data_IF_098172253218
#
_entry.id   IF_098172253218
#
_cell.length_a   1.000
_cell.length_b   1.000
_cell.length_c   1.000
_cell.angle_alpha   90.00
_cell.angle_beta   90.00
_cell.angle_gamma   90.00
#
_symmetry.space_group_name_H-M   'P 1'
#
loop_
_entity.id
_entity.type
_entity.pdbx_description
1 polymer ?
#
# COMPACT_ATOMS: atom_id res chain seq x y z
N UNK A 1 20.31 -13.34 -0.30
CA UNK A 1 20.49 -12.62 -1.13
C UNK A 1 19.06 -12.20 -1.58
N UNK A 2 19.55 -10.56 -1.83
CA UNK A 2 18.66 -9.63 -1.63
C UNK A 2 17.56 -9.93 -3.11
N UNK A 3 16.77 -9.53 -2.63
CA UNK A 3 15.33 -9.97 -4.05
C UNK A 3 15.65 -8.32 -5.12
N UNK A 4 15.56 -8.64 -5.92
CA UNK A 4 15.04 -7.18 -7.19
C UNK A 4 14.06 -6.90 -7.24
N UNK A 5 13.95 -5.40 -7.29
CA UNK A 5 12.51 -4.52 -7.31
C UNK A 5 11.94 -5.16 -8.45
N UNK A 6 12.96 -5.07 -9.44
CA UNK A 6 11.56 -5.20 -11.00
C UNK A 6 10.96 -7.07 -11.08
N UNK A 7 10.03 -6.62 -11.19
CA UNK A 7 8.75 -7.52 -11.04
C UNK A 7 7.67 -7.75 -9.73
N UNK A 8 7.71 -6.02 -9.11
CA UNK A 8 7.43 -5.67 -8.19
C UNK A 8 5.73 -5.61 -8.40
N UNK A 9 4.58 -5.80 -7.88
CA UNK A 9 3.29 -5.24 -8.68
C UNK A 9 2.40 -4.98 -7.21
N UNK A 10 1.54 -3.85 -7.40
CA UNK A 10 0.98 -3.75 -6.38
C UNK A 10 -0.77 -3.92 -6.74
N UNK A 11 -1.17 -4.38 -5.91
CA UNK A 11 -2.63 -4.99 -5.96
C UNK A 11 -3.22 -4.23 -5.07
N UNK A 12 -4.88 -3.53 -4.82
CA UNK A 12 -5.51 -3.22 -3.98
C UNK A 12 -6.97 -4.19 -4.15
N UNK A 13 -7.78 -4.17 -2.84
CA UNK A 13 -9.00 -4.70 -2.51
C UNK A 13 -10.04 -3.73 -2.51
N UNK A 14 -10.66 -3.19 -3.54
CA UNK A 14 -11.65 -2.61 -4.38
C UNK A 14 -13.09 -2.85 -4.18
N UNK A 15 -14.25 -2.54 -3.68
CA UNK A 15 -16.03 -2.48 -4.28
C UNK A 15 -16.27 -2.52 -5.77
N UNK A 16 -16.49 -3.47 -6.20
CA UNK A 16 -16.77 -3.70 -7.75
C UNK A 16 -17.16 -2.47 -8.07
N UNK A 17 -17.96 -2.21 -9.29
CA UNK A 17 -18.21 -1.27 -10.11
C UNK A 17 -19.50 -1.31 -10.04
N UNK A 18 -19.76 -2.63 -10.70
CA UNK A 18 -21.29 -3.41 -10.86
C UNK A 18 -22.02 -3.97 -9.41
N UNK A 19 -20.95 -3.73 -8.36
CA UNK A 19 -21.37 -4.45 -7.36
C UNK A 19 -21.05 -4.13 -6.17
N UNK A 20 -21.22 -2.89 -5.33
CA UNK A 20 -20.35 -1.98 -3.93
C UNK A 20 -20.16 -3.24 -3.06
N UNK A 21 -21.44 -4.01 -3.09
CA UNK A 21 -21.11 -5.39 -2.42
C UNK A 21 -19.87 -6.30 -2.38
N UNK A 22 -19.53 -6.56 -3.46
CA UNK A 22 -18.60 -7.73 -4.08
C UNK A 22 -17.21 -6.99 -3.84
N UNK A 23 -16.36 -7.08 -2.96
CA UNK A 23 -14.98 -6.82 -3.45
C UNK A 23 -14.23 -7.16 -4.51
N UNK A 24 -13.61 -6.47 -5.61
CA UNK A 24 -12.24 -7.22 -6.16
C UNK A 24 -11.02 -6.63 -6.10
N UNK A 25 -10.16 -7.53 -6.63
CA UNK A 25 -8.24 -7.27 -6.48
C UNK A 25 -8.41 -6.46 -7.75
N UNK A 26 -8.08 -5.28 -7.62
CA UNK A 26 -7.22 -4.73 -8.52
C UNK A 26 -6.04 -3.83 -8.37
N UNK A 27 -5.12 -4.88 -9.96
CA UNK A 27 -3.98 -4.06 -10.11
C UNK A 27 -3.66 -2.73 -10.33
N UNK A 28 -2.55 -2.35 -9.95
CA UNK A 28 -2.35 -1.20 -10.03
C UNK A 28 -1.22 -1.30 -11.14
N UNK A 29 -1.10 -0.04 -12.41
CA UNK A 29 -0.42 -0.88 -13.50
C UNK A 29 0.84 0.51 -13.64
N UNK A 30 1.57 0.19 -14.50
CA UNK A 30 2.66 1.34 -14.69
C UNK A 30 3.33 2.08 -13.79
N UNK A 31 3.73 1.61 -12.33
CA UNK A 31 4.17 2.11 -11.77
C UNK A 31 5.97 1.56 -11.60
N UNK A 32 6.44 3.19 -11.48
CA UNK A 32 7.88 3.63 -11.81
C UNK A 32 8.53 3.00 -10.83
N UNK A 33 8.17 3.11 -9.16
CA UNK A 33 8.81 3.18 -7.81
C UNK A 33 7.42 2.97 -7.12
N UNK A 34 7.73 2.40 -5.53
CA UNK A 34 6.65 2.25 -4.61
C UNK A 34 7.48 2.18 -3.68
N UNK A 35 7.40 3.10 -2.55
CA UNK A 35 7.57 3.32 -1.16
C UNK A 35 6.73 2.64 -0.15
N UNK A 36 6.59 1.86 0.57
CA UNK A 36 5.81 0.94 1.20
C UNK A 36 5.74 1.70 2.71
N UNK A 37 6.17 3.35 2.92
CA UNK A 37 6.50 3.59 4.02
C UNK A 37 6.68 2.71 5.63
N UNK A 38 7.02 3.77 6.88
CA UNK A 38 7.51 3.02 8.20
C UNK A 38 5.80 3.11 9.29
N UNK A 39 6.47 2.57 9.82
CA UNK A 39 5.67 2.10 11.29
C UNK A 39 6.33 2.84 12.41
N UNK A 40 6.86 3.98 12.43
CA UNK A 40 7.67 4.43 13.82
C UNK A 40 7.17 4.15 15.13
N UNK A 41 7.89 3.85 16.19
CA UNK A 41 7.15 3.78 17.42
C UNK A 41 7.72 4.99 18.54
N UNK A 42 6.85 5.47 18.72
CA UNK A 42 7.22 6.87 19.84
C UNK A 42 8.37 6.21 20.75
N UNK A 43 9.14 7.18 21.37
CA UNK A 43 9.77 6.44 22.44
C UNK A 43 9.02 7.29 23.86
N UNK A 44 9.36 6.59 24.58
CA UNK A 44 9.06 6.48 26.33
C UNK A 44 10.04 6.96 26.74
N UNK A 45 10.72 7.85 28.11
CA UNK A 45 11.99 7.95 28.31
C UNK A 45 11.35 7.80 29.64
N UNK A 46 12.66 7.04 30.21
CA UNK A 46 12.64 6.53 31.65
C UNK A 46 13.48 7.29 32.84
N UNK A 47 13.61 7.93 33.30
CA UNK A 47 14.26 8.79 34.19
C UNK A 47 13.96 8.30 35.62
N UNK A 48 15.43 8.12 36.35
CA UNK A 48 15.18 7.50 37.52
C UNK A 48 16.10 8.34 38.66
N UNK A 49 16.20 8.65 39.33
CA UNK A 49 17.41 9.61 40.26
C UNK A 49 18.65 8.26 41.13
N UNK A 50 18.10 7.06 40.78
CA UNK A 50 18.97 6.65 41.38
C UNK A 50 20.26 5.69 40.10
N UNK A 51 19.38 6.38 38.85
CA UNK A 51 20.51 5.80 37.83
C UNK A 51 21.12 7.21 37.18
N UNK A 52 22.01 6.78 36.62
CA UNK A 52 22.92 7.97 35.63
C UNK A 52 22.54 7.60 34.58
N UNK A 53 22.00 6.69 34.02
CA UNK A 53 22.21 6.08 32.29
C UNK A 53 20.13 6.27 32.41
N UNK A 54 19.63 7.01 30.80
CA UNK A 54 18.68 7.27 30.38
C UNK A 54 18.12 5.58 30.01
N UNK A 55 16.89 5.24 30.21
CA UNK A 55 16.29 4.06 29.44
C UNK A 55 15.28 4.23 28.82
N UNK A 56 15.15 3.87 28.10
CA UNK A 56 13.72 3.61 26.70
C UNK A 56 12.79 2.64 26.65
N UNK A 57 12.12 3.06 26.48
CA UNK A 57 10.56 1.78 26.47
C UNK A 57 9.74 2.25 24.55
N UNK A 58 9.39 1.65 24.27
CA UNK A 58 8.54 1.65 22.82
C UNK A 58 7.08 2.06 23.31
N UNK A 59 6.90 3.47 22.78
CA UNK A 59 5.45 3.69 22.80
C UNK A 59 4.79 3.14 21.85
N UNK A 60 3.85 4.19 21.48
CA UNK A 60 2.74 3.61 20.31
C UNK A 60 3.16 4.05 18.75
N UNK A 61 2.76 3.59 18.27
CA UNK A 61 3.52 3.77 16.75
C UNK A 61 2.47 4.38 15.92
N UNK A 62 3.20 5.40 14.78
CA UNK A 62 2.13 6.29 13.91
C UNK A 62 2.60 6.23 12.59
N UNK A 63 2.09 5.23 11.97
CA UNK A 63 1.88 4.84 10.96
C UNK A 63 2.13 5.81 9.54
N UNK A 64 3.57 5.95 8.77
CA UNK A 64 3.84 6.86 7.44
C UNK A 64 2.86 6.42 6.73
N UNK A 65 3.58 7.31 5.88
CA UNK A 65 2.51 7.59 4.15
C UNK A 65 3.38 6.04 3.41
N UNK A 66 2.60 5.55 2.49
CA UNK A 66 3.12 5.04 1.53
C UNK A 66 3.04 5.69 0.27
N UNK A 67 3.91 5.23 -0.51
CA UNK A 67 4.05 6.49 -1.81
C UNK A 67 4.28 5.43 -3.11
N UNK A 68 3.85 6.02 -4.20
CA UNK A 68 4.34 5.47 -5.57
C UNK A 68 4.13 6.25 -6.83
N UNK A 69 4.73 6.24 -8.07
CA UNK A 69 4.37 7.07 -9.04
C UNK A 69 3.65 6.19 -10.22
N UNK A 70 2.76 6.44 -10.96
CA UNK A 70 2.64 5.85 -11.81
C UNK A 70 2.77 6.89 -13.46
N UNK A 71 2.84 6.23 -14.67
CA UNK A 71 2.67 7.57 -15.36
C UNK A 71 1.23 7.18 -15.98
N UNK A 72 0.38 7.91 -16.13
CA UNK A 72 -1.29 8.08 -15.69
C UNK A 72 -1.87 7.96 -17.30
N UNK A 73 -2.70 7.29 -17.53
CA UNK A 73 -3.00 6.53 -18.93
C UNK A 73 -4.16 6.50 -18.21
N UNK A 74 -5.58 7.27 -19.23
CA UNK A 74 -6.74 6.87 -19.02
C UNK A 74 -7.51 6.24 -19.58
N UNK A 75 -6.77 5.24 -20.08
CA UNK A 75 -6.95 3.93 -20.83
C UNK A 75 -6.88 2.70 -19.69
N UNK A 76 -6.02 3.02 -18.84
CA UNK A 76 -5.96 2.14 -17.65
C UNK A 76 -7.31 2.65 -16.24
N UNK A 77 -7.77 1.28 -16.28
CA UNK A 77 -8.66 1.50 -15.06
C UNK A 77 -8.27 1.57 -14.01
N UNK A 78 -7.05 1.48 -13.71
CA UNK A 78 -6.64 1.14 -12.15
C UNK A 78 -6.50 2.71 -12.32
N UNK A 79 -6.12 3.54 -13.02
CA UNK A 79 -5.53 4.96 -12.99
C UNK A 79 -6.84 5.97 -12.31
N UNK A 80 -7.96 5.52 -13.16
CA UNK A 80 -9.46 6.13 -12.37
C UNK A 80 -9.72 5.53 -11.54
N UNK A 81 -9.58 4.44 -11.45
CA UNK A 81 -9.98 4.19 -9.89
C UNK A 81 -9.21 5.01 -8.92
N UNK A 82 -8.08 4.81 -8.85
CA UNK A 82 -7.36 5.29 -7.77
C UNK A 82 -7.98 6.90 -7.91
N UNK A 83 -7.94 7.74 -9.17
CA UNK A 83 -8.27 9.39 -8.72
C UNK A 83 -9.54 9.49 -8.36
N UNK A 84 -11.02 8.18 -8.69
CA UNK A 84 -11.56 8.15 -7.83
C UNK A 84 -11.95 7.84 -6.35
N UNK A 85 -10.81 7.26 -6.15
CA UNK A 85 -10.91 7.10 -4.26
C UNK A 85 -10.23 8.24 -3.53
N UNK A 86 -9.53 8.74 -4.27
CA UNK A 86 -8.49 10.42 -4.00
C UNK A 86 -9.37 11.35 -3.68
N UNK A 87 -10.35 11.17 -4.97
CA UNK A 87 -11.24 12.51 -4.99
C UNK A 87 -12.61 12.30 -4.03
N UNK A 88 -13.23 11.05 -4.03
CA UNK A 88 -14.39 10.63 -3.18
C UNK A 88 -14.47 10.81 -2.00
N UNK A 89 -15.37 10.85 -1.19
CA UNK A 89 -15.38 11.23 0.26
C UNK A 89 -16.59 10.45 0.82
N UNK A 90 -16.85 8.82 0.01
CA UNK A 90 -17.37 8.03 0.46
C UNK A 90 -16.11 7.19 1.37
N UNK A 91 -17.06 6.86 2.76
CA UNK A 91 -16.35 6.11 3.62
C UNK A 91 -16.39 4.40 3.45
N UNK A 92 -16.87 4.19 1.70
CA UNK A 92 -16.36 2.75 1.65
C UNK A 92 -14.72 2.90 1.34
N UNK A 93 -14.32 4.41 0.87
CA UNK A 93 -12.57 4.65 0.50
C UNK A 93 -11.90 4.71 1.74
N UNK A 94 -12.44 4.82 3.18
CA UNK A 94 -11.63 5.38 4.24
C UNK A 94 -10.70 4.20 4.46
N UNK A 95 -10.62 3.22 4.20
CA UNK A 95 -9.64 2.19 4.37
C UNK A 95 -9.72 1.40 3.59
N UNK A 96 -8.54 1.00 2.74
CA UNK A 96 -8.85 0.42 1.38
C UNK A 96 -7.02 -0.57 1.97
N UNK A 97 -7.26 -1.74 1.39
CA UNK A 97 -6.42 -2.78 2.01
C UNK A 97 -5.40 -2.69 0.54
N UNK A 98 -4.13 -2.44 0.64
CA UNK A 98 -3.24 -2.84 -0.54
C UNK A 98 -2.04 -3.91 -0.47
N UNK A 99 -1.36 -4.53 -1.37
CA UNK A 99 -0.66 -5.60 -0.77
C UNK A 99 0.36 -5.51 -2.24
N UNK A 100 1.49 -5.70 -2.12
CA UNK A 100 2.67 -5.54 -2.78
C UNK A 100 3.14 -6.68 -2.93
N UNK A 101 3.54 -7.50 -4.09
CA UNK A 101 3.74 -8.94 -4.52
C UNK A 101 5.23 -8.39 -4.88
N UNK A 102 6.16 -9.22 -4.60
CA UNK A 102 7.43 -9.16 -4.47
C UNK A 102 7.96 -9.86 -5.87
N UNK A 103 9.52 -9.48 -6.31
CA UNK A 103 9.70 -9.99 -7.46
C UNK A 103 9.91 -11.31 -7.87
N UNK A 104 10.16 -12.24 -6.61
CA UNK A 104 10.16 -13.55 -6.53
C UNK A 104 8.95 -14.90 -6.92
N UNK A 105 8.09 -13.70 -7.10
CA UNK A 105 7.07 -14.74 -7.68
C UNK A 105 5.93 -13.76 -8.74
N UNK A 106 6.47 -12.91 -9.87
CA UNK A 106 6.27 -12.18 -10.86
C UNK A 106 4.95 -12.88 -11.74
N UNK A 107 3.75 -12.19 -11.45
CA UNK A 107 2.81 -12.79 -11.98
C UNK A 107 1.58 -13.38 -11.47
N UNK A 108 1.91 -13.95 -10.09
CA UNK A 108 1.20 -13.90 -9.49
C UNK A 108 0.14 -13.37 -8.62
N UNK A 109 -1.05 -13.28 -8.62
CA UNK A 109 -2.19 -12.32 -8.45
C UNK A 109 -2.29 -13.11 -7.08
N UNK A 110 -2.89 -11.98 -5.88
CA UNK A 110 -3.79 -12.28 -4.78
C UNK A 110 -4.91 -12.16 -5.25
N UNK A 111 -5.69 -13.26 -4.34
CA UNK A 111 -7.24 -13.91 -5.00
C UNK A 111 -8.32 -12.67 -3.52
N UNK A 112 -9.71 -12.62 -3.45
CA UNK A 112 -10.38 -12.67 -2.78
C UNK A 112 -10.80 -13.57 -2.26
N UNK A 113 -10.78 -13.57 -0.59
CA UNK A 113 -11.07 -14.86 -0.04
C UNK A 113 -12.54 -15.33 0.14
N UNK A 114 -12.44 -16.19 0.81
CA UNK A 114 -14.21 -16.91 1.11
C UNK A 114 -14.55 -16.02 1.66
N UNK A 115 -14.63 -15.07 2.73
CA UNK A 115 -15.05 -14.14 3.10
C UNK A 115 -15.41 -13.07 2.16
N UNK A 116 -15.22 -12.94 1.34
CA UNK A 116 -15.03 -11.92 0.47
C UNK A 116 -14.46 -10.33 1.17
N UNK A 117 -14.11 -10.42 2.24
CA UNK A 117 -13.43 -9.34 2.72
C UNK A 117 -11.88 -8.71 3.09
N UNK A 118 -11.39 -9.30 2.35
CA UNK A 118 -9.81 -10.04 2.78
C UNK A 118 -8.90 -10.31 1.15
N UNK A 119 -7.95 -10.33 1.40
CA UNK A 119 -6.90 -11.00 0.25
C UNK A 119 -6.89 -12.47 0.78
N UNK A 120 -6.27 -13.39 -0.23
CA UNK A 120 -6.14 -14.89 -0.21
C UNK A 120 -4.64 -14.19 -0.84
N UNK A 121 -3.74 -14.77 -0.22
CA UNK A 121 -2.37 -14.36 -0.78
C UNK A 121 -1.67 -15.96 -1.03
N UNK A 122 -1.47 -16.37 -2.55
CA UNK A 122 -0.58 -17.66 -2.65
C UNK A 122 0.73 -17.37 -2.20
N UNK A 123 1.07 -18.66 -1.13
CA UNK A 123 2.50 -18.81 -0.67
C UNK A 123 3.67 -19.11 -1.01
N UNK A 124 3.68 -18.70 -2.66
CA UNK A 124 4.66 -19.19 -3.62
C UNK A 124 4.98 -17.74 -4.03
N UNK A 125 5.34 -16.75 -3.37
CA UNK A 125 5.26 -15.29 -3.57
C UNK A 125 5.11 -14.33 -1.97
N UNK A 126 6.48 -13.61 -1.75
CA UNK A 126 6.27 -12.94 -0.88
C UNK A 126 5.64 -11.62 -1.16
N UNK A 127 4.88 -10.63 -0.06
CA UNK A 127 3.51 -10.25 0.22
C UNK A 127 4.26 -9.15 1.03
N UNK A 128 3.62 -7.98 1.00
CA UNK A 128 3.80 -7.20 2.11
C UNK A 128 2.26 -6.07 2.19
N UNK A 129 1.43 -6.08 3.01
CA UNK A 129 0.05 -5.85 3.33
C UNK A 129 0.30 -4.78 4.19
N UNK A 130 -0.54 -3.68 3.80
CA UNK A 130 -1.05 -2.57 4.68
C UNK A 130 -2.44 -1.94 4.21
N UNK A 131 -3.17 -1.17 5.33
CA UNK A 131 -4.26 -0.98 4.96
C UNK A 131 -3.58 0.71 5.04
N UNK A 132 -5.00 1.29 4.25
CA UNK A 132 -4.75 2.84 4.05
C UNK A 132 -5.66 3.59 3.40
N UNK A 133 -6.01 5.15 3.47
CA UNK A 133 -6.80 5.57 2.03
C UNK A 133 -5.84 6.04 1.16
N UNK A 134 -6.29 6.18 0.06
CA UNK A 134 -6.07 6.81 -0.81
C UNK A 134 -6.13 8.95 -1.10
N UNK A 135 -5.23 9.48 -0.50
CA UNK A 135 -5.19 10.70 -0.06
C UNK A 135 -4.49 11.71 -1.52
N UNK A 136 -4.22 11.79 -2.33
CA UNK A 136 -4.06 12.28 -3.49
C UNK A 136 -3.16 11.92 -4.44
N UNK A 137 -4.12 12.35 -6.10
CA UNK A 137 -4.08 11.79 -7.04
C UNK A 137 -3.23 13.24 -8.41
N UNK A 138 -2.30 13.93 -8.00
CA UNK A 138 -1.97 14.96 -9.04
C UNK A 138 -1.29 14.46 -10.10
N UNK A 139 -1.59 15.36 -10.45
CA UNK A 139 -1.32 15.15 -12.60
C UNK A 139 0.08 16.31 -12.65
N UNK A 140 1.07 15.91 -13.19
CA UNK A 140 2.39 16.73 -13.71
C UNK A 140 3.12 16.59 -15.05
N UNK A 141 2.27 17.54 -15.72
CA UNK A 141 2.59 17.97 -16.85
C UNK A 141 3.85 18.89 -16.97
N UNK A 142 5.17 17.53 -17.72
CA UNK A 142 6.06 18.23 -18.00
C UNK A 142 6.68 17.53 -19.50
N UNK A 143 7.86 18.74 -19.78
CA UNK A 143 8.45 18.67 -21.37
C UNK A 143 8.64 17.53 -21.39
N UNK A 144 8.94 16.84 -22.53
CA UNK A 144 9.55 15.76 -22.97
C UNK A 144 9.24 14.41 -22.23
N UNK A 145 8.35 14.45 -21.77
CA UNK A 145 7.80 13.13 -20.81
C UNK A 145 6.39 12.84 -21.11
N UNK A 146 5.92 11.59 -20.51
CA UNK A 146 5.05 11.22 -19.88
C UNK A 146 3.73 12.07 -18.50
N UNK A 147 2.85 11.43 -18.64
CA UNK A 147 1.85 12.34 -17.41
C UNK A 147 2.40 11.81 -16.22
N UNK A 148 3.03 11.97 -15.17
CA UNK A 148 3.68 11.39 -14.56
C UNK A 148 2.96 11.94 -13.20
N UNK A 149 1.91 10.92 -12.01
CA UNK A 149 1.54 10.99 -10.79
C UNK A 149 1.83 10.63 -9.63
N UNK A 150 2.22 11.17 -8.75
CA UNK A 150 2.71 10.99 -7.48
C UNK A 150 1.54 10.53 -6.58
N UNK A 151 1.33 9.05 -6.36
CA UNK A 151 -0.36 8.34 -5.46
C UNK A 151 0.39 8.42 -4.13
N UNK A 152 -0.52 9.41 -3.35
CA UNK A 152 0.39 9.51 -1.93
C UNK A 152 -0.82 8.22 -0.82
N UNK A 153 -0.89 7.64 -0.19
CA UNK A 153 -1.48 6.71 0.65
C UNK A 153 -1.42 7.00 2.15
N UNK A 154 -2.20 7.37 2.74
CA UNK A 154 -2.36 7.60 4.25
C UNK A 154 -2.30 6.26 5.28
N UNK A 155 -1.37 5.41 5.58
CA UNK A 155 -1.18 4.18 5.88
C UNK A 155 -2.16 4.41 7.42
N UNK A 156 -3.30 2.97 7.74
CA UNK A 156 -3.63 3.21 9.07
C UNK A 156 -3.33 1.58 9.70
N UNK A 157 -3.30 1.46 11.09
CA UNK A 157 -2.76 0.20 11.37
C UNK A 157 -1.54 -0.27 10.90
N UNK A 158 -0.89 -1.56 11.23
CA UNK A 158 0.63 -2.30 11.07
C UNK A 158 0.32 -2.77 9.96
N UNK A 159 1.57 -2.60 8.96
CA UNK A 159 1.96 -3.31 8.14
C UNK A 159 1.79 -4.98 8.44
N UNK A 160 1.67 -6.01 7.12
CA UNK A 160 2.46 -7.10 7.48
C UNK A 160 3.25 -7.74 6.43
N UNK A 161 4.36 -8.11 6.80
CA UNK A 161 5.62 -8.90 5.62
C UNK A 161 5.59 -10.38 5.96
N UNK A 162 4.67 -11.02 4.78
CA UNK A 162 4.60 -12.62 4.61
C UNK A 162 5.08 -13.40 3.94
N UNK A 163 6.03 -14.08 4.40
CA UNK A 163 7.61 -14.62 3.56
C UNK A 163 6.86 -15.83 2.78
N UNK A 164 7.20 -15.73 1.17
CA UNK A 164 6.70 -16.71 0.64
C UNK A 164 7.22 -18.32 0.87
N UNK A 165 6.55 -19.31 1.40
CA UNK A 165 6.44 -20.29 1.29
C UNK A 165 5.86 -20.36 3.36
N UNK A 166 5.46 -19.40 3.70
CA UNK A 166 5.16 -18.92 5.25
C UNK A 166 3.53 -19.61 4.76
#
# INVERSE_FOLDING_TARGET
MAVKTQGTQLYALVPSKDDPSVMEVLEIKQISNFNGGGNPADQIVLEHLDKTTREYMKGMRTPGQASFTVDADPRVESHLRLYEMASSDDEVYDEIKFVAGWSDGYGIAPTVNQDGDDFELPATRTWFLFDGNVMDFPFDFQTNTVVKTAVSIQRSGPGAWVKKGA
#
